data_IF_464357370132
#
_entry.id   IF_464357370132
#
_cell.length_a   1.000
_cell.length_b   1.000
_cell.length_c   1.000
_cell.angle_alpha   90.00
_cell.angle_beta   90.00
_cell.angle_gamma   90.00
#
_symmetry.space_group_name_H-M   'P 1'
#
loop_
_entity.id
_entity.type
_entity.pdbx_description
1 polymer ?
#
# COMPACT_ATOMS: atom_id res chain seq x y z
N UNK A 1 -1.44 -4.27 -13.14
CA UNK A 1 -2.58 -3.51 -14.25
C UNK A 1 -2.98 -2.24 -13.87
N UNK A 2 -3.08 -2.07 -12.86
CA UNK A 2 -3.86 -1.16 -11.89
C UNK A 2 -2.60 0.05 -12.11
N UNK A 3 -1.75 -0.25 -10.93
CA UNK A 3 0.18 0.45 -10.89
C UNK A 3 0.50 1.17 -12.23
N UNK A 4 0.36 -0.11 -13.83
CA UNK A 4 0.92 0.60 -14.98
C UNK A 4 -0.60 1.42 -15.59
N UNK A 5 -1.24 1.16 -15.26
CA UNK A 5 -2.62 2.38 -15.84
C UNK A 5 -2.88 3.27 -15.73
N UNK A 6 -3.01 3.47 -13.97
CA UNK A 6 -3.69 4.61 -12.99
C UNK A 6 -2.28 4.84 -12.54
N UNK A 7 -1.66 4.84 -11.96
CA UNK A 7 -0.28 5.21 -10.81
C UNK A 7 0.67 5.65 -11.40
N UNK A 8 1.23 4.57 -12.65
CA UNK A 8 2.13 5.42 -13.35
C UNK A 8 2.05 6.71 -13.96
N UNK A 9 0.77 6.52 -14.42
CA UNK A 9 0.55 7.86 -15.71
C UNK A 9 0.75 9.69 -14.95
N UNK A 10 -0.05 9.39 -13.82
CA UNK A 10 -0.10 10.65 -12.68
C UNK A 10 1.35 10.57 -11.71
N UNK A 11 1.57 9.84 -11.64
CA UNK A 11 3.43 9.87 -10.75
C UNK A 11 4.09 10.35 -11.94
N UNK A 12 4.14 9.82 -12.49
CA UNK A 12 4.86 10.67 -14.03
C UNK A 12 4.72 11.87 -14.27
N UNK A 13 3.41 12.54 -14.74
CA UNK A 13 2.78 13.82 -14.95
C UNK A 13 3.27 14.84 -13.77
N UNK A 14 2.86 14.40 -12.55
CA UNK A 14 3.41 14.90 -11.68
C UNK A 14 4.87 15.08 -11.36
N UNK A 15 5.68 13.97 -11.31
CA UNK A 15 7.35 14.40 -11.62
C UNK A 15 7.63 15.57 -12.59
N UNK A 16 7.39 15.05 -13.85
CA UNK A 16 7.32 16.24 -14.54
C UNK A 16 7.15 17.34 -14.46
N UNK A 17 5.89 17.56 -14.01
CA UNK A 17 5.12 18.99 -13.62
C UNK A 17 6.32 19.90 -12.36
N UNK A 18 6.84 19.05 -11.48
CA UNK A 18 8.16 19.95 -10.73
C UNK A 18 9.36 20.44 -11.63
N UNK A 19 9.26 19.82 -12.89
CA UNK A 19 10.78 21.02 -13.55
C UNK A 19 10.33 22.31 -14.08
N UNK A 20 8.75 22.28 -13.73
CA UNK A 20 8.50 23.08 -14.69
C UNK A 20 8.70 24.19 -15.94
N UNK A 21 8.21 25.24 -16.26
CA UNK A 21 8.92 25.54 -17.37
C UNK A 21 9.99 26.12 -18.02
N UNK A 22 10.83 26.06 -16.98
CA UNK A 22 12.28 26.77 -16.97
C UNK A 22 13.36 25.68 -17.47
N UNK A 23 12.55 24.36 -16.97
CA UNK A 23 13.83 23.04 -16.83
C UNK A 23 13.79 22.39 -17.96
N UNK A 24 14.07 22.08 -19.22
CA UNK A 24 13.69 20.67 -19.92
C UNK A 24 13.92 19.55 -19.67
N UNK A 25 13.13 18.65 -19.08
CA UNK A 25 13.03 17.42 -17.74
C UNK A 25 13.71 16.26 -19.25
N UNK A 26 15.16 16.29 -18.93
CA UNK A 26 16.22 15.24 -20.26
C UNK A 26 15.98 14.06 -19.28
N UNK A 27 14.35 12.69 -19.17
CA UNK A 27 14.99 11.26 -18.89
C UNK A 27 15.64 10.52 -19.52
N UNK A 28 16.95 9.93 -18.90
CA UNK A 28 17.23 9.13 -19.50
C UNK A 28 16.79 7.76 -19.71
N UNK A 29 16.79 6.53 -20.33
CA UNK A 29 15.93 5.55 -20.84
C UNK A 29 15.91 4.91 -19.26
N UNK A 30 17.64 4.09 -18.60
CA UNK A 30 17.91 4.17 -17.44
C UNK A 30 17.08 4.38 -16.11
N UNK A 31 17.18 5.58 -16.45
CA UNK A 31 16.15 6.20 -14.90
C UNK A 31 14.65 5.91 -15.30
N UNK A 32 14.18 6.01 -16.49
CA UNK A 32 12.94 5.88 -17.05
C UNK A 32 12.38 4.23 -16.48
N UNK A 33 13.33 3.52 -16.92
CA UNK A 33 12.84 2.19 -16.42
C UNK A 33 13.08 1.94 -15.16
N UNK A 34 14.36 2.01 -14.67
CA UNK A 34 14.66 1.66 -13.16
C UNK A 34 13.40 2.43 -12.57
N UNK A 35 12.54 3.28 -12.72
CA UNK A 35 11.68 4.48 -11.45
C UNK A 35 10.31 3.39 -11.93
N UNK A 36 10.13 2.95 -13.46
CA UNK A 36 9.11 2.42 -13.86
C UNK A 36 8.85 0.56 -12.94
N UNK A 37 9.82 -0.01 -12.74
CA UNK A 37 10.29 -1.18 -12.83
C UNK A 37 9.98 -1.03 -10.91
N UNK A 38 10.61 -0.24 -10.38
CA UNK A 38 10.67 -0.18 -8.97
C UNK A 38 9.36 0.05 -8.36
N UNK A 39 8.69 1.19 -8.98
CA UNK A 39 7.73 1.79 -8.76
C UNK A 39 6.47 0.43 -8.66
N UNK A 40 6.63 -0.09 -10.03
CA UNK A 40 5.51 -1.29 -10.41
C UNK A 40 5.70 -2.63 -8.84
N UNK A 41 6.40 -2.75 -8.83
CA UNK A 41 7.08 -3.88 -7.83
C UNK A 41 6.65 -3.51 -6.65
N UNK A 42 6.39 -2.03 -5.89
CA UNK A 42 6.46 -1.82 -4.65
C UNK A 42 4.78 -1.53 -4.90
N UNK A 43 3.74 -1.12 -6.22
CA UNK A 43 2.69 -1.40 -6.35
C UNK A 43 2.05 -2.75 -6.24
N UNK A 44 2.38 -3.42 -6.89
CA UNK A 44 2.42 -4.77 -7.06
C UNK A 44 2.46 -5.52 -5.68
N UNK A 45 3.21 -5.29 -4.69
CA UNK A 45 3.53 -5.74 -3.79
C UNK A 45 2.38 -5.74 -2.50
N UNK A 46 1.70 -4.20 -3.00
CA UNK A 46 0.53 -3.64 -1.98
C UNK A 46 -0.32 -4.36 -2.56
N UNK A 47 -0.60 -5.11 -3.66
CA UNK A 47 -1.67 -5.29 -4.14
C UNK A 47 -2.16 -6.83 -3.61
N UNK A 48 -0.65 -7.58 -3.13
CA UNK A 48 -1.01 -8.49 -2.22
C UNK A 48 -1.86 -8.40 -0.56
N UNK A 49 -1.40 -7.23 -0.15
CA UNK A 49 -1.57 -6.98 1.22
C UNK A 49 -3.14 -7.85 1.59
N UNK A 50 -4.48 -7.55 0.55
CA UNK A 50 -5.38 -8.54 1.01
C UNK A 50 -5.80 -9.99 1.33
N UNK A 51 -4.57 -10.33 0.27
CA UNK A 51 -4.63 -12.05 0.74
C UNK A 51 -3.90 -12.53 1.65
N UNK A 52 -2.36 -11.79 1.83
CA UNK A 52 -1.52 -12.08 3.23
C UNK A 52 -2.58 -11.97 4.09
N UNK A 53 -3.30 -10.58 4.94
CA UNK A 53 -4.14 -10.49 5.59
C UNK A 53 -5.44 -11.59 6.16
N UNK A 54 -6.18 -11.82 4.95
CA UNK A 54 -7.06 -13.33 4.50
C UNK A 54 -6.13 -14.34 5.29
N UNK A 55 -5.02 -14.84 4.35
CA UNK A 55 -4.68 -15.74 4.82
C UNK A 55 -4.04 -15.81 6.66
N UNK A 56 -3.25 -14.99 7.04
CA UNK A 56 -3.41 -14.76 8.52
C UNK A 56 -4.37 -14.98 9.30
N UNK A 57 -5.48 -14.11 9.08
CA UNK A 57 -6.66 -14.63 9.14
C UNK A 57 -7.27 -15.66 9.64
N UNK A 58 -6.92 -16.42 8.82
CA UNK A 58 -7.60 -18.11 8.40
C UNK A 58 -6.88 -18.98 9.68
N UNK A 59 -5.66 -18.72 9.68
CA UNK A 59 -4.40 -19.56 10.21
C UNK A 59 -5.04 -19.13 11.96
N UNK A 60 -5.88 -18.26 12.55
CA UNK A 60 -6.17 -17.43 13.56
C UNK A 60 -4.97 -16.50 13.81
N UNK A 61 -3.69 -16.06 13.38
CA UNK A 61 -2.71 -15.37 14.19
C UNK A 61 -3.82 -13.83 14.23
N UNK A 62 -4.79 -13.54 13.12
CA UNK A 62 -4.59 -11.94 13.36
C UNK A 62 -6.73 -12.35 13.54
N UNK A 63 -7.12 -11.71 14.12
CA UNK A 63 -9.22 -11.36 14.23
C UNK A 63 -9.49 -10.36 13.60
N UNK A 64 -10.32 -10.37 12.86
CA UNK A 64 -10.79 -9.36 12.65
C UNK A 64 -11.51 -8.19 13.55
N UNK A 65 -11.50 -8.33 15.02
CA UNK A 65 -11.46 -7.64 15.51
C UNK A 65 -10.14 -6.94 15.95
N UNK A 66 -8.75 -7.49 16.30
CA UNK A 66 -7.71 -7.20 16.56
C UNK A 66 -7.17 -6.20 14.93
N UNK A 67 -7.35 -6.29 14.00
CA UNK A 67 -7.31 -5.49 13.28
C UNK A 67 -7.82 -4.39 12.91
N UNK A 68 -9.50 -4.26 13.49
CA UNK A 68 -10.10 -3.55 13.74
C UNK A 68 -9.30 -2.35 15.12
N UNK A 69 -9.20 -3.05 15.98
CA UNK A 69 -8.67 -2.02 16.99
C UNK A 69 -7.19 -1.51 16.83
N UNK A 70 -6.23 -2.15 16.07
CA UNK A 70 -4.84 -1.49 15.97
C UNK A 70 -5.06 -1.02 14.48
N UNK A 71 -6.08 -0.67 13.95
CA UNK A 71 -5.90 0.09 12.43
C UNK A 71 -4.85 1.35 12.20
N UNK A 72 -4.61 1.87 13.62
CA UNK A 72 -3.74 3.15 13.79
C UNK A 72 -2.45 2.45 13.10
N UNK A 73 -1.93 0.79 13.60
CA UNK A 73 -0.62 0.20 13.15
C UNK A 73 -0.49 0.31 11.44
N UNK A 74 -2.30 -0.44 10.80
CA UNK A 74 -2.16 -0.73 10.28
C UNK A 74 -1.79 0.64 8.80
N UNK A 75 -2.23 1.93 9.47
CA UNK A 75 -1.73 3.25 8.52
C UNK A 75 -0.28 3.62 8.42
N UNK A 76 -0.36 3.40 10.06
CA UNK A 76 1.39 3.99 10.03
C UNK A 76 2.23 2.95 9.26
N UNK A 77 2.17 1.34 9.12
CA UNK A 77 2.87 1.10 7.85
C UNK A 77 2.60 1.52 6.90
N UNK A 78 1.40 1.57 6.39
CA UNK A 78 1.08 1.82 4.77
C UNK A 78 1.49 3.40 4.65
N UNK A 79 1.47 4.34 5.69
CA UNK A 79 2.55 5.95 5.36
C UNK A 79 3.91 5.34 5.00
N UNK A 80 4.45 4.18 5.93
CA UNK A 80 6.14 3.86 6.04
C UNK A 80 6.07 3.50 4.42
N UNK A 81 5.38 2.63 3.92
CA UNK A 81 5.55 1.73 2.81
C UNK A 81 5.31 3.26 1.73
N UNK A 82 4.30 3.96 1.74
CA UNK A 82 4.08 4.65 1.02
C UNK A 82 5.36 5.55 1.01
N UNK A 83 6.08 6.52 2.26
CA UNK A 83 7.67 6.98 1.98
C UNK A 83 8.42 6.13 1.54
N UNK A 84 8.99 5.25 1.51
CA UNK A 84 9.52 4.17 1.02
C UNK A 84 10.14 3.71 -0.39
N UNK A 85 8.29 4.07 -1.00
CA UNK A 85 7.41 3.09 -2.01
C UNK A 85 7.59 4.61 -3.22
N UNK A 86 7.86 5.86 -2.16
CA UNK A 86 7.86 7.20 -3.79
C UNK A 86 9.47 8.06 -3.67
N UNK A 87 10.30 8.01 -4.91
CA UNK A 87 11.30 8.20 -4.58
C UNK A 87 11.11 9.87 -4.49
N UNK A 88 10.27 10.28 -4.94
CA UNK A 88 10.04 12.12 -4.50
C UNK A 88 9.87 12.19 -3.13
N UNK A 89 9.16 11.27 -2.36
CA UNK A 89 8.49 11.96 -1.11
C UNK A 89 7.52 12.49 -1.23
N UNK A 90 6.75 12.73 -2.13
CA UNK A 90 5.88 14.11 -2.14
C UNK A 90 4.55 13.76 -1.39
N UNK A 91 3.71 14.81 -1.00
CA UNK A 91 2.03 14.42 -0.26
C UNK A 91 1.05 13.76 -1.65
N UNK A 92 2.21 14.27 -2.64
CA UNK A 92 0.63 13.76 -3.83
C UNK A 92 1.34 12.22 -4.00
N UNK A 93 1.96 12.07 -4.56
CA UNK A 93 2.69 10.63 -4.90
C UNK A 93 2.63 9.62 -3.95
N UNK A 94 2.80 9.78 -2.76
CA UNK A 94 2.62 9.44 -1.53
C UNK A 94 1.14 9.05 -0.94
N UNK A 95 0.24 9.87 -1.25
CA UNK A 95 -1.48 9.38 -1.21
C UNK A 95 -1.89 8.40 -2.18
N UNK A 96 -0.96 9.07 -3.57
CA UNK A 96 -1.45 8.07 -4.41
C UNK A 96 -1.63 6.68 -4.59
N UNK A 97 -0.01 5.93 -3.42
CA UNK A 97 0.09 4.71 -3.03
C UNK A 97 -1.19 4.55 -1.89
N UNK A 98 -0.79 5.50 -1.23
CA UNK A 98 -1.61 5.18 0.66
C UNK A 98 -2.65 5.09 0.40
N UNK A 99 -3.80 5.86 -0.52
CA UNK A 99 -4.96 5.56 -0.40
C UNK A 99 -5.44 4.50 -0.92
N UNK A 100 -5.34 4.23 -2.23
CA UNK A 100 -5.18 2.58 -2.53
C UNK A 100 -5.00 1.16 -1.60
N UNK A 101 -3.57 1.46 -0.92
CA UNK A 101 -3.59 0.69 0.11
C UNK A 101 -4.54 0.63 1.20
N UNK A 102 -4.70 1.71 1.29
CA UNK A 102 -5.61 1.91 2.64
C UNK A 102 -7.41 1.32 2.11
N UNK A 103 -7.85 1.65 1.04
CA UNK A 103 -8.90 0.66 0.48
C UNK A 103 -8.67 -0.66 0.51
N UNK A 104 -7.88 -1.10 0.37
CA UNK A 104 -7.22 -2.48 0.12
C UNK A 104 -7.64 -2.98 1.61
N UNK A 105 -6.97 -2.53 2.40
CA UNK A 105 -6.45 -2.79 3.69
C UNK A 105 -8.24 -3.15 4.46
N UNK A 106 -8.99 -1.81 4.13
CA UNK A 106 -10.34 -1.99 4.79
C UNK A 106 -11.20 -3.03 3.56
N UNK A 107 -10.91 -3.42 2.92
CA UNK A 107 -11.88 -4.39 1.86
C UNK A 107 -11.28 -5.59 2.62
N UNK A 108 -10.09 -6.18 2.96
CA UNK A 108 -9.32 -6.89 3.62
C UNK A 108 -10.50 -6.92 5.26
N UNK A 109 -10.39 -6.29 5.36
CA UNK A 109 -11.08 -5.88 6.94
C UNK A 109 -12.66 -6.54 6.55
N UNK A 110 -13.06 -6.37 5.72
CA UNK A 110 -14.62 -6.51 5.36
C UNK A 110 -14.49 -8.49 5.00
N UNK A 111 -13.28 -8.48 4.33
CA UNK A 111 -14.06 -10.08 3.71
C UNK A 111 -13.49 -10.95 5.29
N UNK A 112 -12.79 -10.60 5.84
CA UNK A 112 -12.01 -11.04 7.11
C UNK A 112 -13.28 -11.01 8.34
N UNK A 113 -14.04 -10.02 8.17
CA UNK A 113 -15.67 -10.10 9.17
C UNK A 113 -16.43 -11.14 8.64
N UNK A 114 -16.64 -11.21 6.98
CA UNK A 114 -17.75 -12.20 6.38
C UNK A 114 -17.26 -13.97 6.34
N UNK A 115 -15.96 -14.29 6.13
CA UNK A 115 -15.29 -15.29 5.84
C UNK A 115 -14.87 -15.91 7.04
N UNK A 116 -13.74 -15.46 7.73
CA UNK A 116 -13.51 -15.56 9.08
C UNK A 116 -14.76 -15.72 10.46
N UNK A 117 -14.64 -16.84 10.95
CA UNK A 117 -15.59 -16.84 11.89
C UNK A 117 -14.85 -16.33 13.19
N UNK A 118 -15.58 -15.88 14.36
CA UNK A 118 -14.67 -15.23 15.42
C UNK A 118 -13.68 -16.58 15.95
N UNK A 119 -11.96 -16.26 16.17
CA UNK A 119 -11.18 -17.12 16.68
C UNK A 119 -11.85 -17.05 18.27
N UNK A 120 -12.05 -18.19 18.67
CA UNK A 120 -12.61 -18.01 20.42
C UNK A 120 -11.47 -17.42 21.42
N UNK A 121 -11.61 -16.32 22.16
CA UNK A 121 -10.82 -15.94 22.93
C UNK A 121 -9.65 -16.99 23.72
N UNK A 122 -8.25 -16.10 23.10
CA UNK A 122 -7.20 -16.67 23.77
C UNK A 122 -7.10 -16.54 25.11
N UNK A 123 -7.04 -17.39 26.16
CA UNK A 123 -7.62 -17.17 27.55
C UNK A 123 -5.78 -16.60 27.52
N UNK A 124 -5.68 -15.74 28.42
CA UNK A 124 -4.61 -14.84 28.79
C UNK A 124 -3.98 -15.69 30.16
N UNK A 125 -2.70 -16.19 29.67
CA UNK A 125 -2.01 -16.68 30.19
C UNK A 125 -1.58 -16.00 31.92
N UNK A 126 -1.85 -16.06 33.08
CA UNK A 126 -1.96 -15.63 33.90
C UNK A 126 -0.48 -16.29 34.49
N UNK A 127 0.98 -15.30 34.52
CA UNK A 127 2.09 -16.27 35.03
C UNK A 127 2.16 -15.85 36.69
#
# INVERSE_FOLDING_TARGET
MFGYLVILPVSLHWLLAQAGTQFNALITANAYISFVLFFLLIVGGTFETPLVILSLAFLGVVSPQTLRREWRIAYMVIAGIAVFGTPDWSPVTMLLVAIPMALLYEFSLILCRIFVRPAAPQPVRET
#
